data_IF_349965570876
#
_entry.id   IF_349965570876
#
_cell.length_a   1.000
_cell.length_b   1.000
_cell.length_c   1.000
_cell.angle_alpha   90.00
_cell.angle_beta   90.00
_cell.angle_gamma   90.00
#
_symmetry.space_group_name_H-M   'P 1'
#
loop_
_entity.id
_entity.type
_entity.pdbx_description
1 polymer ?
#
# COMPACT_ATOMS: atom_id res chain seq x y z
N UNK A 1 -10.37 -20.09 32.19
CA UNK A 1 -11.77 -19.68 30.17
C UNK A 1 -11.72 -20.66 29.60
N UNK A 2 -10.44 -21.54 29.20
CA UNK A 2 -10.33 -22.44 28.07
C UNK A 2 -10.89 -23.65 28.63
N UNK A 3 -10.36 -24.19 29.72
CA UNK A 3 -11.12 -25.36 30.04
C UNK A 3 -12.46 -25.38 30.64
N UNK A 4 -13.61 -24.25 30.51
CA UNK A 4 -14.39 -23.89 30.88
C UNK A 4 -15.14 -23.52 29.60
N UNK A 5 -14.66 -23.14 28.21
CA UNK A 5 -14.77 -23.26 27.01
C UNK A 5 -14.86 -25.09 26.28
N UNK A 6 -14.21 -25.55 26.71
CA UNK A 6 -13.89 -26.90 26.82
C UNK A 6 -15.01 -27.82 27.04
N UNK A 7 -15.18 -27.38 28.34
CA UNK A 7 -16.55 -28.29 28.89
C UNK A 7 -17.82 -28.12 28.77
N UNK A 8 -18.24 -27.05 28.10
CA UNK A 8 -19.26 -25.94 27.55
C UNK A 8 -19.12 -26.56 26.46
N UNK A 9 -18.14 -26.37 25.55
CA UNK A 9 -18.62 -27.11 24.18
C UNK A 9 -18.61 -28.95 23.71
N UNK A 10 -18.06 -29.24 24.46
CA UNK A 10 -18.74 -30.77 25.13
C UNK A 10 -20.05 -31.32 25.58
N UNK A 11 -20.55 -30.23 26.32
CA UNK A 11 -21.99 -30.57 26.87
C UNK A 11 -22.87 -30.30 26.16
N UNK A 12 -22.41 -29.21 25.06
CA UNK A 12 -23.00 -28.24 24.20
C UNK A 12 -22.43 -27.66 22.73
N UNK A 13 -22.80 -28.63 21.71
CA UNK A 13 -21.82 -28.23 20.42
C UNK A 13 -22.17 -27.10 19.66
N UNK A 14 -23.80 -26.52 19.98
CA UNK A 14 -23.71 -25.42 19.61
C UNK A 14 -23.12 -23.55 20.32
N UNK A 15 -22.41 -24.62 21.42
CA UNK A 15 -21.21 -23.38 22.14
C UNK A 15 -20.41 -23.81 21.61
N UNK A 16 -19.80 -23.36 20.13
CA UNK A 16 -18.59 -23.56 19.46
C UNK A 16 -17.64 -22.43 18.87
N UNK A 17 -18.29 -20.78 19.23
CA UNK A 17 -17.94 -19.72 18.61
C UNK A 17 -16.19 -19.90 19.34
N UNK A 18 -15.51 -19.85 20.26
CA UNK A 18 -14.11 -20.05 20.85
C UNK A 18 -13.57 -21.23 19.96
N UNK A 19 -14.12 -22.50 20.38
CA UNK A 19 -13.47 -23.76 19.38
C UNK A 19 -13.17 -23.37 17.91
N UNK A 20 -14.31 -22.76 17.52
CA UNK A 20 -14.62 -22.23 15.66
C UNK A 20 -12.97 -20.66 15.46
N UNK A 21 -13.04 -20.04 16.31
CA UNK A 21 -12.19 -19.17 16.24
C UNK A 21 -10.95 -19.87 16.52
N UNK A 22 -10.71 -20.71 17.39
CA UNK A 22 -9.01 -21.19 17.81
C UNK A 22 -9.00 -22.55 16.58
N UNK A 23 -9.81 -22.94 16.22
CA UNK A 23 -9.43 -23.94 14.71
C UNK A 23 -9.11 -22.81 13.76
N UNK A 24 -9.64 -21.86 13.54
CA UNK A 24 -9.16 -20.99 11.83
C UNK A 24 -7.73 -20.55 12.73
N UNK A 25 -7.67 -20.26 13.30
CA UNK A 25 -6.33 -19.58 14.03
C UNK A 25 -5.23 -20.52 14.01
N UNK A 26 -5.61 -21.79 14.59
CA UNK A 26 -4.35 -22.72 14.28
C UNK A 26 -4.36 -23.05 12.75
N UNK A 27 -5.30 -23.05 12.05
CA UNK A 27 -5.26 -23.96 10.56
C UNK A 27 -4.54 -22.53 9.84
N UNK A 28 -5.00 -21.11 9.86
CA UNK A 28 -4.15 -20.03 9.76
C UNK A 28 -2.47 -19.99 9.63
N UNK A 29 -2.30 -20.34 10.93
CA UNK A 29 -1.22 -20.50 11.67
C UNK A 29 -0.24 -22.10 11.13
N UNK A 30 -1.05 -22.48 10.09
CA UNK A 30 -0.15 -23.60 9.56
C UNK A 30 0.18 -24.78 10.46
N UNK A 31 -1.08 -24.94 11.33
CA UNK A 31 -1.22 -26.06 12.29
C UNK A 31 -1.63 -27.47 11.54
N UNK A 32 -0.34 -28.64 11.14
CA UNK A 32 -0.72 -29.82 10.93
C UNK A 32 -2.19 -30.50 11.09
N UNK A 33 -2.93 -31.10 10.13
CA UNK A 33 -4.00 -31.92 10.41
C UNK A 33 -4.17 -32.89 11.21
N UNK A 34 -3.14 -33.40 12.07
CA UNK A 34 -3.06 -34.63 12.74
C UNK A 34 -2.97 -33.22 14.35
N UNK A 35 -2.32 -32.85 14.14
CA UNK A 35 -2.69 -31.50 15.55
C UNK A 35 -4.22 -30.86 15.58
N UNK A 36 -4.51 -30.56 14.52
CA UNK A 36 -5.77 -29.75 14.60
C UNK A 36 -7.01 -31.15 15.04
N UNK A 37 -6.54 -32.32 14.82
CA UNK A 37 -7.53 -33.28 15.15
C UNK A 37 -7.30 -33.93 16.42
N UNK A 38 -6.11 -33.71 17.14
CA UNK A 38 -5.43 -34.28 18.31
C UNK A 38 -6.37 -32.88 19.24
N UNK A 39 -6.44 -31.95 19.06
CA UNK A 39 -7.37 -30.45 19.84
C UNK A 39 -8.57 -30.82 19.88
N UNK A 40 -9.56 -31.40 18.47
CA UNK A 40 -10.39 -31.15 18.30
C UNK A 40 -10.87 -32.20 18.91
N UNK A 41 -10.32 -33.71 19.52
CA UNK A 41 -10.98 -34.53 19.85
C UNK A 41 -11.00 -34.58 21.75
N UNK A 42 -9.83 -33.24 22.44
CA UNK A 42 -10.15 -32.74 23.05
C UNK A 42 -10.76 -31.65 23.65
N UNK A 43 -11.69 -30.81 22.56
CA UNK A 43 -12.59 -29.91 22.70
C UNK A 43 -11.74 -28.77 22.83
N UNK A 44 -10.52 -28.80 22.43
CA UNK A 44 -10.60 -27.30 22.46
C UNK A 44 -10.66 -26.19 20.79
N UNK A 45 -10.62 -27.16 19.60
CA UNK A 45 -11.18 -26.85 19.08
C UNK A 45 -12.42 -27.56 17.69
N UNK A 46 -12.91 -26.88 16.51
CA UNK A 46 -13.57 -27.78 15.92
C UNK A 46 -12.97 -28.53 15.30
N UNK A 47 -13.21 -29.54 14.46
CA UNK A 47 -12.88 -30.26 13.42
C UNK A 47 -12.26 -29.62 12.16
N UNK A 48 -11.20 -30.21 11.26
CA UNK A 48 -10.64 -29.73 10.43
C UNK A 48 -11.78 -29.94 9.83
N UNK A 49 -12.97 -30.28 9.25
CA UNK A 49 -13.54 -30.68 7.90
C UNK A 49 -14.59 -28.88 8.33
N UNK A 50 -15.10 -28.89 10.18
CA UNK A 50 -15.92 -27.53 10.08
C UNK A 50 -14.78 -26.29 9.46
N UNK A 51 -13.93 -26.46 10.22
CA UNK A 51 -12.63 -25.04 9.55
C UNK A 51 -12.33 -25.05 8.04
N UNK A 52 -12.51 -26.03 7.14
CA UNK A 52 -12.67 -26.00 5.58
C UNK A 52 -14.24 -25.60 5.12
N UNK A 53 -15.23 -25.96 6.07
CA UNK A 53 -16.38 -25.56 5.62
C UNK A 53 -16.53 -23.55 6.13
N UNK A 54 -16.20 -23.49 6.72
CA UNK A 54 -16.18 -22.09 7.64
C UNK A 54 -15.65 -21.20 6.70
N UNK A 55 -14.42 -21.97 6.29
CA UNK A 55 -13.61 -21.00 5.77
C UNK A 55 -13.98 -20.83 3.94
N UNK A 56 -14.87 -21.66 3.18
CA UNK A 56 -15.58 -22.02 2.09
C UNK A 56 -16.86 -20.93 2.18
N UNK A 57 -17.32 -20.94 3.45
CA UNK A 57 -18.75 -19.92 3.94
C UNK A 57 -18.16 -18.79 3.81
N UNK A 58 -17.11 -18.80 4.59
CA UNK A 58 -16.77 -16.66 4.74
C UNK A 58 -16.33 -16.47 3.31
N UNK A 59 -16.19 -17.04 2.35
CA UNK A 59 -14.99 -16.93 1.33
C UNK A 59 -16.27 -16.44 0.01
N UNK A 60 -17.60 -17.19 0.26
CA UNK A 60 -19.09 -17.05 -0.49
C UNK A 60 -19.68 -15.88 0.56
N UNK A 61 -19.90 -15.48 1.63
CA UNK A 61 -20.16 -14.48 2.14
C UNK A 61 -19.37 -13.19 1.10
N UNK A 62 -17.62 -12.96 1.45
CA UNK A 62 -17.43 -12.04 1.37
C UNK A 62 -17.87 -11.83 -0.60
N UNK A 63 -17.30 -13.14 -1.21
CA UNK A 63 -17.78 -12.46 -2.48
C UNK A 63 -19.21 -12.29 -2.74
N UNK A 64 -20.45 -12.47 -2.26
CA UNK A 64 -21.23 -11.97 -1.84
C UNK A 64 -21.56 -10.33 -1.37
N UNK A 65 -20.99 -10.24 -0.47
CA UNK A 65 -21.19 -8.70 0.06
C UNK A 65 -20.64 -7.81 -1.23
N UNK A 66 -19.03 -8.52 -1.72
CA UNK A 66 -18.30 -7.55 -3.15
C UNK A 66 -19.28 -7.15 -4.51
N UNK A 67 -20.33 -8.32 -4.38
CA UNK A 67 -21.25 -8.02 -5.65
C UNK A 67 -22.38 -7.55 -4.87
N UNK A 68 -22.51 -7.00 -3.95
CA UNK A 68 -23.70 -6.35 -3.14
C UNK A 68 -23.58 -4.98 -3.44
N UNK A 69 -21.98 -4.81 -2.94
CA UNK A 69 -21.30 -3.63 -2.90
C UNK A 69 -21.34 -2.72 -4.38
N UNK A 70 -20.77 -3.49 -5.22
CA UNK A 70 -20.80 -3.33 -7.05
C UNK A 70 -22.01 -3.00 -7.56
N UNK A 71 -23.16 -4.31 -7.03
CA UNK A 71 -24.35 -3.97 -7.95
C UNK A 71 -25.24 -3.01 -7.13
N UNK A 72 -24.69 -2.26 -5.99
CA UNK A 72 -25.10 -1.09 -5.84
C UNK A 72 -24.57 0.11 -6.08
N UNK A 73 -25.16 1.53 -6.14
CA UNK A 73 -24.76 2.59 -6.30
C UNK A 73 -23.31 2.97 -6.22
N UNK A 74 -22.56 2.40 -5.01
CA UNK A 74 -21.58 2.65 -4.11
C UNK A 74 -20.35 3.12 -5.25
N UNK A 75 -19.59 3.73 -4.67
CA UNK A 75 -18.20 3.99 -5.55
C UNK A 75 -16.87 2.72 -4.59
N UNK A 76 -16.26 2.20 -5.51
CA UNK A 76 -15.53 0.94 -4.96
C UNK A 76 -13.89 0.72 -6.17
N UNK A 77 -13.00 0.26 -5.60
CA UNK A 77 -11.93 0.26 -5.90
C UNK A 77 -11.80 -1.23 -6.01
N UNK A 78 -11.03 -1.72 -7.00
CA UNK A 78 -10.88 -3.40 -7.34
C UNK A 78 -8.72 -3.13 -7.22
N UNK A 79 -9.08 -4.35 -6.06
CA UNK A 79 -6.91 -3.93 -6.39
C UNK A 79 -6.39 -5.21 -6.43
N UNK A 80 -5.51 -5.46 -7.17
CA UNK A 80 -5.45 -6.80 -7.65
C UNK A 80 -3.37 -7.01 -7.60
N UNK A 81 -2.76 -7.76 -7.21
CA UNK A 81 -1.19 -8.30 -7.38
C UNK A 81 -0.96 -10.00 -7.45
N UNK A 82 0.12 -9.64 -8.05
CA UNK A 82 0.89 -10.96 -7.92
C UNK A 82 1.33 -11.66 -7.00
N UNK A 83 1.04 -13.26 -6.73
CA UNK A 83 1.65 -13.83 -5.86
C UNK A 83 2.37 -14.94 -6.62
N UNK A 84 3.18 -15.17 -6.43
CA UNK A 84 4.63 -16.31 -6.79
C UNK A 84 4.67 -17.10 -5.83
N UNK A 85 4.39 -18.21 -5.94
CA UNK A 85 4.67 -19.35 -5.00
C UNK A 85 5.98 -20.45 -5.76
N UNK A 86 6.94 -20.33 -4.94
CA UNK A 86 7.80 -21.13 -5.59
C UNK A 86 8.03 -22.75 -4.52
N UNK A 87 7.30 -23.56 -5.33
CA UNK A 87 7.31 -25.16 -4.94
C UNK A 87 8.77 -25.45 -4.74
N UNK A 88 9.58 -25.29 -4.06
CA UNK A 88 10.61 -26.07 -3.82
C UNK A 88 10.63 -27.92 -3.64
N UNK A 89 11.50 -28.38 -4.22
CA UNK A 89 11.22 -29.78 -4.48
C UNK A 89 12.58 -30.18 -3.84
N UNK A 90 12.67 -31.18 -3.04
CA UNK A 90 13.37 -31.68 -2.36
C UNK A 90 14.75 -32.09 -3.27
N UNK A 91 14.68 -33.29 -4.20
CA UNK A 91 15.08 -34.01 -5.26
C UNK A 91 14.32 -33.52 -6.27
N UNK A 92 14.85 -32.93 -7.26
CA UNK A 92 14.61 -32.71 -8.57
C UNK A 92 14.93 -34.07 -9.66
N UNK A 93 14.20 -34.34 -10.54
CA UNK A 93 13.63 -35.47 -11.47
C UNK A 93 13.39 -34.56 -12.61
N UNK A 94 13.24 -35.19 -13.70
CA UNK A 94 12.81 -35.03 -15.25
C UNK A 94 11.04 -34.75 -15.14
N UNK A 95 10.60 -35.70 -14.23
CA UNK A 95 9.03 -35.29 -13.87
C UNK A 95 9.11 -34.27 -12.28
N UNK A 96 9.92 -34.28 -11.61
CA UNK A 96 9.67 -33.26 -10.34
C UNK A 96 10.88 -32.32 -10.66
N UNK A 97 10.18 -31.65 -11.22
CA UNK A 97 11.49 -29.84 -11.04
C UNK A 97 10.53 -29.05 -9.75
N UNK A 98 11.67 -27.83 -9.72
CA UNK A 98 10.70 -26.59 -8.91
C UNK A 98 9.75 -26.02 -10.20
N UNK A 99 8.82 -25.75 -9.48
CA UNK A 99 7.65 -25.13 -10.25
C UNK A 99 7.36 -23.31 -9.51
N UNK A 100 7.11 -22.48 -10.09
CA UNK A 100 6.46 -21.52 -9.71
C UNK A 100 4.93 -21.39 -9.98
N UNK A 101 3.98 -21.15 -9.14
CA UNK A 101 2.79 -20.71 -9.22
C UNK A 101 2.76 -19.27 -8.98
N UNK A 102 2.10 -19.13 -10.33
CA UNK A 102 1.64 -17.62 -10.87
C UNK A 102 0.57 -17.14 -10.55
N UNK A 103 -0.03 -16.76 -9.83
CA UNK A 103 -1.65 -16.45 -9.52
C UNK A 103 -1.64 -14.99 -9.11
N UNK A 104 -3.02 -14.47 -9.20
CA UNK A 104 -3.23 -12.57 -8.67
C UNK A 104 -4.52 -12.75 -8.07
N UNK A 105 -4.20 -12.43 -6.60
CA UNK A 105 -5.35 -12.56 -5.82
C UNK A 105 -6.08 -10.67 -5.95
N UNK A 106 -7.14 -10.81 -5.35
CA UNK A 106 -7.75 -9.50 -5.69
C UNK A 106 -8.97 -9.20 -4.60
N UNK A 107 -8.87 -7.93 -4.31
CA UNK A 107 -9.98 -7.39 -3.65
C UNK A 107 -11.00 -6.18 -4.02
N UNK A 108 -11.95 -5.89 -3.48
CA UNK A 108 -12.88 -5.15 -3.72
C UNK A 108 -12.78 -4.36 -2.39
N UNK A 109 -12.33 -3.16 -2.49
CA UNK A 109 -12.73 -1.64 -1.51
C UNK A 109 -13.51 -0.91 -1.38
N UNK A 110 -14.46 -0.70 -0.91
CA UNK A 110 -15.16 0.59 -1.06
C UNK A 110 -14.22 1.76 -0.44
N UNK A 111 -15.29 2.90 -1.41
CA UNK A 111 -14.50 4.11 -1.51
C UNK A 111 -15.73 5.01 -0.47
N UNK A 112 -15.09 5.82 0.34
CA UNK A 112 -16.29 6.44 0.67
C UNK A 112 -16.37 8.12 0.06
N UNK A 113 -17.61 8.01 -0.04
CA UNK A 113 -18.44 9.23 -0.88
C UNK A 113 -18.48 10.59 -0.37
N UNK A 114 -18.11 10.55 1.01
CA UNK A 114 -18.22 12.24 1.42
C UNK A 114 -17.20 12.94 0.30
N UNK A 115 -18.17 14.20 -0.36
CA UNK A 115 -17.32 15.09 -1.01
C UNK A 115 -17.39 14.67 -2.50
N UNK A 116 -18.06 13.67 -3.01
CA UNK A 116 -17.45 13.09 -4.00
C UNK A 116 -19.24 12.82 -5.03
N UNK A 117 -19.07 13.33 -6.00
CA UNK A 117 -20.32 13.28 -6.60
C UNK A 117 -20.46 11.82 -7.19
N UNK A 118 -21.07 11.15 -6.91
CA UNK A 118 -21.26 9.48 -7.53
C UNK A 118 -21.51 9.13 -8.87
N UNK A 119 -22.39 10.05 -9.34
CA UNK A 119 -22.97 9.92 -10.83
C UNK A 119 -21.61 10.35 -11.78
N UNK A 120 -21.28 11.23 -11.65
CA UNK A 120 -20.02 12.40 -12.30
C UNK A 120 -18.69 11.27 -12.08
N UNK A 121 -18.66 10.54 -10.57
CA UNK A 121 -17.54 9.94 -10.97
C UNK A 121 -17.47 8.57 -11.62
N UNK A 122 -18.41 7.90 -11.47
CA UNK A 122 -19.32 6.97 -12.59
C UNK A 122 -19.31 6.97 -14.20
N UNK A 123 -18.89 8.30 -14.50
CA UNK A 123 -19.33 8.81 -15.76
C UNK A 123 -18.35 8.48 -16.87
N UNK A 124 -18.57 7.40 -17.83
CA UNK A 124 -17.54 6.93 -18.85
C UNK A 124 -17.40 7.95 -19.40
N UNK A 125 -18.23 8.34 -20.41
CA UNK A 125 -18.52 8.98 -21.25
C UNK A 125 -17.54 10.48 -21.52
N UNK A 126 -17.99 11.26 -19.76
CA UNK A 126 -17.37 12.50 -19.49
C UNK A 126 -15.80 11.90 -19.29
N UNK A 127 -15.19 10.88 -18.91
CA UNK A 127 -13.66 10.48 -19.11
C UNK A 127 -13.22 10.55 -20.38
N UNK A 128 -14.00 10.00 -21.27
CA UNK A 128 -13.56 9.69 -22.54
C UNK A 128 -13.30 11.26 -23.26
N UNK A 129 -14.28 12.02 -23.00
CA UNK A 129 -14.67 13.22 -23.44
C UNK A 129 -13.00 13.81 -23.29
N UNK A 130 -12.63 13.74 -21.63
CA UNK A 130 -11.44 14.65 -21.15
C UNK A 130 -10.16 13.69 -21.95
N UNK A 131 -9.83 12.82 -22.56
CA UNK A 131 -8.86 11.71 -22.89
C UNK A 131 -8.55 12.79 -23.76
N UNK A 132 -6.70 12.62 -23.92
CA UNK A 132 -5.96 13.18 -25.27
C UNK A 132 -6.16 14.68 -24.86
N UNK A 133 -6.56 15.45 -23.68
CA UNK A 133 -6.24 16.83 -23.41
C UNK A 133 -4.72 16.83 -22.59
N UNK A 134 -3.96 15.64 -22.37
CA UNK A 134 -2.74 15.65 -21.84
C UNK A 134 -1.89 16.42 -23.18
N UNK A 135 -2.17 16.47 -24.51
CA UNK A 135 -1.49 17.38 -25.19
C UNK A 135 -1.24 18.27 -24.88
N UNK A 136 -2.33 19.29 -23.92
CA UNK A 136 -1.59 20.69 -23.99
C UNK A 136 -0.92 20.89 -22.67
N UNK A 137 -0.67 19.71 -21.88
CA UNK A 137 0.73 19.58 -20.88
C UNK A 137 1.54 20.75 -21.14
N UNK A 138 2.28 21.63 -20.47
CA UNK A 138 3.12 22.13 -20.57
C UNK A 138 4.74 22.03 -19.63
N UNK A 139 5.95 21.94 -19.91
CA UNK A 139 7.24 21.67 -18.44
C UNK A 139 6.98 22.53 -17.35
N UNK A 140 6.08 23.43 -16.88
CA UNK A 140 5.49 24.26 -16.12
C UNK A 140 4.81 23.49 -14.98
N UNK A 141 3.88 22.60 -15.56
CA UNK A 141 2.51 21.66 -14.73
C UNK A 141 3.50 21.05 -14.06
N UNK A 142 4.77 20.02 -14.58
CA UNK A 142 5.18 19.68 -13.11
C UNK A 142 6.91 20.39 -12.62
N UNK A 143 6.41 21.53 -12.80
CA UNK A 143 8.00 22.00 -11.72
C UNK A 143 7.36 22.34 -10.68
N UNK A 144 7.77 22.34 -9.55
CA UNK A 144 8.04 22.36 -8.04
C UNK A 144 7.61 24.34 -8.30
N UNK A 145 6.60 25.07 -7.70
CA UNK A 145 6.23 26.20 -7.20
C UNK A 145 7.10 26.80 -6.48
N UNK A 146 6.71 27.83 -6.09
CA UNK A 146 7.53 28.53 -4.75
C UNK A 146 6.21 27.98 -3.16
N UNK A 147 5.27 27.46 -3.59
CA UNK A 147 4.10 27.55 -2.65
C UNK A 147 4.52 26.10 -2.44
N UNK A 148 4.74 25.04 -3.11
CA UNK A 148 5.25 23.34 -3.31
C UNK A 148 6.93 23.44 -1.90
N UNK A 149 7.75 24.44 -2.22
CA UNK A 149 8.85 24.46 -1.93
C UNK A 149 8.50 25.05 -0.10
N UNK A 150 7.82 25.95 0.08
CA UNK A 150 7.53 26.48 1.42
C UNK A 150 6.85 25.44 2.23
N UNK A 151 5.80 25.24 1.37
CA UNK A 151 5.01 23.72 2.04
C UNK A 151 6.03 22.80 2.67
N UNK A 152 6.93 22.05 1.91
CA UNK A 152 8.01 20.86 2.37
C UNK A 152 8.96 21.79 3.32
N UNK A 153 9.61 22.98 3.29
CA UNK A 153 10.04 23.44 4.15
C UNK A 153 9.74 23.64 5.90
N UNK A 154 7.92 23.92 5.83
CA UNK A 154 7.51 24.30 6.94
C UNK A 154 6.92 22.62 7.26
N UNK A 155 6.60 21.63 6.32
CA UNK A 155 6.90 20.11 7.10
C UNK A 155 8.04 19.43 7.69
N UNK A 156 9.35 20.20 6.66
CA UNK A 156 10.38 19.56 7.61
C UNK A 156 11.02 20.38 9.44
N UNK A 157 10.89 21.58 9.30
CA UNK A 157 10.71 22.13 10.27
C UNK A 157 9.53 21.44 11.40
N UNK A 158 8.39 21.11 11.10
CA UNK A 158 7.81 20.03 11.94
C UNK A 158 8.27 18.49 12.02
N UNK A 159 8.54 18.39 10.99
CA UNK A 159 9.06 17.18 11.24
C UNK A 159 10.50 16.86 12.24
N UNK A 160 11.32 18.05 12.18
CA UNK A 160 13.00 18.02 12.85
C UNK A 160 12.60 18.10 14.21
N UNK A 161 11.26 19.11 14.32
CA UNK A 161 10.88 19.36 15.45
C UNK A 161 10.17 18.25 16.51
N UNK A 162 9.64 17.26 15.46
CA UNK A 162 8.77 16.43 15.99
C UNK A 162 10.04 15.34 16.39
N UNK A 163 10.72 14.85 16.05
CA UNK A 163 12.18 13.92 16.15
C UNK A 163 12.85 14.21 16.76
N UNK A 164 13.49 15.71 17.09
CA UNK A 164 14.17 16.07 18.65
C UNK A 164 12.92 15.79 19.80
N UNK A 165 11.87 16.30 19.96
CA UNK A 165 10.83 15.78 21.13
C UNK A 165 10.92 14.75 21.78
N UNK A 166 10.94 13.92 20.37
CA UNK A 166 10.75 12.72 20.89
C UNK A 166 11.95 11.57 20.75
N UNK A 167 12.87 12.12 20.54
CA UNK A 167 14.64 11.27 20.61
C UNK A 167 15.23 11.94 21.22
N UNK A 168 15.44 13.05 21.69
CA UNK A 168 16.34 14.09 22.52
C UNK A 168 16.04 12.90 23.58
N UNK A 169 17.25 12.81 24.40
CA UNK A 169 18.19 12.23 25.60
C UNK A 169 17.58 13.00 26.67
N UNK A 170 16.68 12.44 27.71
CA UNK A 170 16.22 13.16 28.89
C UNK A 170 15.28 14.00 28.95
N UNK A 171 13.98 13.90 27.56
CA UNK A 171 13.21 14.00 27.47
C UNK A 171 11.76 13.92 27.92
N UNK A 172 12.02 12.23 28.76
CA UNK A 172 11.33 11.71 29.50
C UNK A 172 10.91 12.67 30.76
N UNK A 173 11.88 14.23 30.78
CA UNK A 173 12.02 14.78 32.47
C UNK A 173 11.40 16.15 31.53
N UNK A 174 10.63 16.39 30.68
CA UNK A 174 10.42 17.62 30.15
C UNK A 174 8.86 17.99 30.73
N UNK A 175 8.36 18.96 31.25
CA UNK A 175 7.50 19.07 31.98
C UNK A 175 5.97 19.10 30.66
N UNK A 176 6.23 19.42 29.61
CA UNK A 176 5.34 19.60 28.70
C UNK A 176 5.64 18.98 27.28
N UNK A 177 6.37 17.95 27.53
CA UNK A 177 6.66 17.25 25.98
C UNK A 177 5.35 17.07 25.57
N UNK A 178 4.61 16.31 26.10
CA UNK A 178 2.57 16.45 25.05
C UNK A 178 2.12 17.25 24.34
N UNK A 179 2.14 18.60 25.65
CA UNK A 179 2.01 19.66 24.52
C UNK A 179 2.67 20.45 23.93
N UNK A 180 3.95 20.10 23.84
CA UNK A 180 4.99 20.44 22.52
C UNK A 180 4.66 20.06 21.53
N UNK A 181 4.45 18.35 21.47
CA UNK A 181 4.11 17.61 20.34
C UNK A 181 2.45 17.87 20.08
N UNK A 182 1.88 18.19 20.70
CA UNK A 182 0.75 18.51 19.96
C UNK A 182 0.63 20.25 19.16
N UNK A 183 1.59 20.93 19.55
CA UNK A 183 1.93 22.07 19.18
C UNK A 183 2.38 22.03 17.68
N UNK A 184 3.43 21.37 18.06
CA UNK A 184 4.89 20.61 16.73
C UNK A 184 3.43 19.78 16.11
N UNK A 185 2.27 18.94 16.08
CA UNK A 185 1.54 18.40 15.62
C UNK A 185 0.83 19.70 14.18
N UNK A 186 0.04 20.71 15.02
CA UNK A 186 -0.37 21.49 14.42
C UNK A 186 0.45 22.46 13.74
N UNK A 187 2.05 22.44 13.32
CA UNK A 187 3.04 23.11 12.13
C UNK A 187 3.11 22.15 11.25
N UNK A 188 2.28 20.70 11.25
CA UNK A 188 2.21 20.55 9.95
C UNK A 188 1.55 20.90 8.76
N UNK A 189 1.67 21.13 7.76
CA UNK A 189 1.22 22.12 7.14
C UNK A 189 0.25 20.75 6.61
N UNK A 190 -1.12 20.72 5.72
CA UNK A 190 -2.14 20.13 5.21
C UNK A 190 -2.34 20.72 4.17
N UNK A 191 -2.98 20.06 3.01
CA UNK A 191 -3.55 20.20 1.82
C UNK A 191 -4.84 19.48 1.36
N UNK A 192 -4.81 17.62 1.31
CA UNK A 192 -6.22 17.49 1.19
C UNK A 192 -6.49 16.30 2.26
N UNK A 193 -6.21 16.48 3.51
CA UNK A 193 -6.70 15.05 4.53
C UNK A 193 -7.90 14.62 4.18
N UNK A 194 -7.81 13.24 4.56
CA UNK A 194 -9.27 11.88 4.44
C UNK A 194 -9.89 12.36 5.84
N UNK A 195 -11.01 12.29 6.13
CA UNK A 195 -11.69 12.00 7.41
C UNK A 195 -11.00 10.53 7.71
N UNK A 196 -11.00 10.08 9.13
CA UNK A 196 -10.61 8.86 9.21
C UNK A 196 -11.67 7.81 9.22
N UNK A 197 -12.04 7.22 8.65
CA UNK A 197 -13.20 6.82 8.47
C UNK A 197 -12.86 5.05 8.19
N UNK A 198 -13.10 3.86 9.09
CA UNK A 198 -13.15 3.17 8.58
C UNK A 198 -13.26 2.00 7.05
N UNK A 199 -12.36 1.81 6.40
CA UNK A 199 -12.15 1.18 5.00
C UNK A 199 -12.79 -0.56 5.12
N UNK A 200 -13.88 -0.65 4.50
CA UNK A 200 -14.26 -1.91 4.29
C UNK A 200 -13.59 -2.86 2.90
N UNK A 201 -13.21 -3.90 3.01
CA UNK A 201 -12.47 -4.44 2.06
C UNK A 201 -13.13 -5.63 2.29
N UNK A 202 -13.28 -6.65 0.77
CA UNK A 202 -14.03 -7.77 0.28
C UNK A 202 -13.35 -8.84 -1.02
N UNK A 203 -12.28 -9.54 0.19
CA UNK A 203 -11.55 -10.59 -0.82
C UNK A 203 -12.59 -11.15 -1.64
N UNK A 204 -12.10 -11.40 -3.40
CA UNK A 204 -12.30 -12.14 -4.00
C UNK A 204 -11.52 -13.20 -4.32
N UNK A 205 -10.56 -13.29 -3.08
CA UNK A 205 -9.47 -14.79 -3.38
C UNK A 205 -8.68 -14.40 -4.32
N UNK A 206 -7.95 -15.41 -5.25
CA UNK A 206 -7.09 -15.67 -5.78
C UNK A 206 -7.66 -16.23 -7.34
N UNK A 207 -6.92 -16.09 -8.31
CA UNK A 207 -7.29 -16.14 -9.32
C UNK A 207 -6.11 -16.78 -10.51
N UNK A 208 -6.22 -17.91 -10.97
CA UNK A 208 -5.29 -18.90 -12.10
C UNK A 208 -4.64 -17.47 -12.99
N UNK A 209 -4.28 -16.75 -13.18
CA UNK A 209 -3.93 -15.94 -14.14
C UNK A 209 -2.91 -15.03 -13.14
N UNK A 210 -2.05 -14.75 -14.68
CA UNK A 210 -0.37 -13.96 -14.50
C UNK A 210 -0.76 -12.39 -15.14
N UNK A 211 -1.06 -11.68 -14.24
CA UNK A 211 -1.39 -10.34 -14.13
C UNK A 211 0.12 -9.45 -14.50
N UNK A 212 1.65 -10.22 -14.39
CA UNK A 212 2.75 -9.78 -14.88
C UNK A 212 2.64 -9.85 -16.32
N UNK A 213 1.70 -10.20 -17.21
CA UNK A 213 1.73 -9.91 -18.77
C UNK A 213 0.76 -9.13 -18.84
N UNK A 214 0.04 -8.39 -20.03
CA UNK A 214 -0.88 -7.52 -21.09
C UNK A 214 -2.23 -8.68 -21.13
N UNK A 215 -1.75 -9.76 -21.51
CA UNK A 215 -2.76 -10.98 -21.81
C UNK A 215 -3.54 -11.42 -20.46
N UNK A 216 -2.74 -11.77 -19.04
CA UNK A 216 -3.09 -11.82 -18.03
C UNK A 216 -3.42 -10.75 -17.23
N UNK A 217 -3.53 -9.34 -17.55
CA UNK A 217 -3.99 -8.41 -16.88
C UNK A 217 -5.73 -8.86 -17.50
N UNK A 218 -5.82 -8.91 -18.62
CA UNK A 218 -7.54 -9.26 -18.92
C UNK A 218 -8.64 -10.34 -18.87
N UNK A 219 -6.83 -11.46 -18.71
CA UNK A 219 -7.35 -12.39 -17.80
C UNK A 219 -7.96 -12.26 -16.48
N UNK A 220 -7.30 -11.49 -15.81
CA UNK A 220 -7.83 -11.32 -14.24
C UNK A 220 -9.03 -10.27 -14.49
N UNK A 221 -9.35 -9.55 -15.06
CA UNK A 221 -10.23 -8.51 -14.78
C UNK A 221 -11.66 -8.98 -15.48
N UNK A 222 -11.49 -10.67 -16.71
CA UNK A 222 -12.59 -11.41 -17.22
C UNK A 222 -13.10 -12.14 -16.07
N UNK A 223 -12.04 -12.42 -15.14
CA UNK A 223 -12.16 -13.73 -13.92
C UNK A 223 -13.02 -12.68 -12.71
N UNK A 224 -12.51 -11.83 -12.34
CA UNK A 224 -13.33 -10.87 -11.72
C UNK A 224 -14.49 -10.43 -11.90
N UNK A 225 -14.79 -9.75 -13.48
CA UNK A 225 -16.35 -10.06 -14.05
C UNK A 225 -17.04 -11.31 -14.03
N UNK A 226 -16.20 -12.50 -13.90
CA UNK A 226 -17.37 -13.43 -14.11
C UNK A 226 -17.45 -13.66 -12.56
N UNK A 227 -16.68 -13.53 -11.42
CA UNK A 227 -16.81 -14.05 -10.28
C UNK A 227 -17.64 -13.39 -9.66
N UNK A 228 -18.16 -12.14 -10.38
CA UNK A 228 -18.73 -11.11 -9.72
C UNK A 228 -20.28 -10.92 -10.45
N UNK A 229 -20.82 -12.10 -11.44
CA UNK A 229 -21.64 -12.30 -12.05
C UNK A 229 -22.23 -11.12 -12.75
N UNK A 230 -21.49 -10.46 -13.23
CA UNK A 230 -21.45 -8.79 -13.60
C UNK A 230 -21.43 -9.37 -15.41
N UNK A 231 -22.34 -8.39 -16.23
CA UNK A 231 -22.44 -8.49 -17.75
C UNK A 231 -21.06 -7.96 -18.40
N UNK A 232 -20.47 -8.24 -19.04
CA UNK A 232 -19.82 -6.96 -19.78
C UNK A 232 -20.62 -5.76 -20.00
N UNK A 233 -21.57 -5.39 -20.51
CA UNK A 233 -22.09 -4.21 -20.56
C UNK A 233 -22.15 -3.68 -18.98
N UNK A 234 -23.01 -4.14 -18.21
CA UNK A 234 -22.85 -3.51 -17.00
C UNK A 234 -21.41 -3.60 -16.29
N UNK A 235 -20.61 -4.16 -17.08
CA UNK A 235 -18.99 -3.71 -16.39
C UNK A 235 -18.05 -2.32 -16.93
N UNK A 236 -18.62 -2.33 -18.41
CA UNK A 236 -17.99 -1.62 -19.19
C UNK A 236 -19.15 -0.49 -19.30
N UNK A 237 -20.23 0.12 -18.45
CA UNK A 237 -20.93 1.42 -18.66
C UNK A 237 -20.50 2.37 -17.79
N UNK A 238 -19.62 1.83 -16.71
CA UNK A 238 -19.21 2.75 -15.77
C UNK A 238 -17.36 2.79 -15.71
N UNK A 239 -17.53 3.86 -15.23
CA UNK A 239 -15.42 4.09 -14.38
C UNK A 239 -15.08 3.11 -13.63
N UNK A 240 -14.55 2.33 -14.27
CA UNK A 240 -13.75 1.32 -12.39
C UNK A 240 -12.30 1.61 -12.40
N UNK A 241 -12.36 2.04 -11.00
CA UNK A 241 -10.84 2.06 -10.43
C UNK A 241 -10.04 1.29 -9.92
N UNK A 242 -9.28 1.40 -10.72
CA UNK A 242 -8.17 -0.44 -11.02
C UNK A 242 -7.27 -0.33 -10.26
N UNK A 243 -6.30 -0.75 -9.01
CA UNK A 243 -5.14 -0.20 -8.52
C UNK A 243 -4.35 -1.80 -8.30
N UNK A 244 -2.96 -1.12 -8.59
CA UNK A 244 -2.00 -2.28 -8.77
C UNK A 244 -0.70 -1.44 -8.68
N UNK A 245 0.58 -2.06 -8.53
CA UNK A 245 1.76 -1.72 -8.92
C UNK A 245 2.06 -0.68 -9.89
N UNK A 246 3.46 -0.27 -10.81
CA UNK A 246 3.34 0.26 -11.54
C UNK A 246 3.93 -0.94 -12.89
N UNK A 247 3.93 -2.01 -12.47
CA UNK A 247 3.72 -3.10 -13.92
C UNK A 247 2.20 -3.05 -14.21
N UNK A 248 1.60 -3.61 -12.83
CA UNK A 248 0.04 -3.47 -13.65
C UNK A 248 -0.72 -2.29 -14.15
N UNK A 249 -0.36 -0.67 -13.96
CA UNK A 249 -0.48 0.24 -14.14
C UNK A 249 -0.26 -0.16 -15.69
N UNK A 250 1.13 -0.28 -16.10
CA UNK A 250 1.55 -0.03 -17.13
C UNK A 250 1.55 -1.11 -18.49
N UNK A 251 0.60 -2.57 -17.36
CA UNK A 251 0.28 -3.52 -18.75
C UNK A 251 -0.57 -3.05 -19.08
N UNK A 252 -1.68 -2.67 -17.74
CA UNK A 252 -3.17 -2.29 -18.36
C UNK A 252 -3.21 -1.28 -19.77
N UNK A 253 -2.52 -0.23 -19.13
CA UNK A 253 -2.37 1.03 -20.67
C UNK A 253 -2.07 0.20 -21.76
N UNK A 254 -0.58 -0.62 -21.68
CA UNK A 254 -0.17 -1.43 -22.89
C UNK A 254 -1.62 -2.16 -23.63
N UNK A 255 -1.74 -2.88 -23.04
CA UNK A 255 -3.35 -3.42 -23.52
C UNK A 255 -4.16 -2.92 -24.11
N UNK A 256 -4.52 -1.55 -23.43
CA UNK A 256 -5.37 -0.47 -23.77
C UNK A 256 -5.06 -0.08 -25.04
N UNK A 257 -3.89 0.25 -24.98
CA UNK A 257 -3.15 0.70 -26.67
C UNK A 257 -3.25 -0.54 -27.55
N UNK A 258 -2.90 -1.77 -27.25
CA UNK A 258 -3.16 -2.22 -28.74
C UNK A 258 -4.18 -2.76 -28.67
N UNK A 259 -5.38 -2.33 -27.94
CA UNK A 259 -7.00 -2.66 -28.23
C UNK A 259 -7.37 -1.67 -28.75
N UNK A 260 -6.89 -0.14 -29.35
CA UNK A 260 -7.42 0.68 -29.51
C UNK A 260 -8.33 0.95 -30.63
N UNK A 261 -8.45 -0.05 -31.39
CA UNK A 261 -9.57 -0.22 -32.74
C UNK A 261 -10.27 -1.08 -32.56
N UNK A 262 -10.63 -1.54 -31.19
CA UNK A 262 -11.90 -2.83 -30.57
C UNK A 262 -13.05 -2.28 -30.87
N UNK A 263 -13.89 -2.39 -31.10
CA UNK A 263 -15.25 -2.69 -31.38
C UNK A 263 -16.00 -2.19 -30.47
N UNK A 264 -15.67 -1.77 -29.09
CA UNK A 264 -16.59 -1.61 -27.92
C UNK A 264 -15.75 -1.71 -26.50
N UNK A 265 -16.43 -0.68 -25.95
CA UNK A 265 -15.76 -0.28 -24.58
C UNK A 265 -15.48 -0.91 -23.52
N UNK A 266 -15.74 -2.99 -23.79
CA UNK A 266 -15.52 -3.98 -22.75
C UNK A 266 -14.03 -4.09 -23.27
N UNK A 267 -13.98 -4.63 -24.77
CA UNK A 267 -12.67 -5.48 -25.20
C UNK A 267 -12.09 -4.01 -25.23
N UNK A 268 -11.88 -2.83 -25.83
CA UNK A 268 -11.07 -1.61 -25.95
C UNK A 268 -10.43 -1.78 -24.24
N UNK A 269 -10.85 -1.95 -23.21
CA UNK A 269 -10.54 -1.53 -21.88
C UNK A 269 -10.96 -0.34 -21.27
N UNK A 270 -11.72 0.05 -22.18
CA UNK A 270 -12.25 2.17 -21.99
C UNK A 270 -12.30 2.22 -20.35
N UNK A 271 -13.22 1.38 -19.73
CA UNK A 271 -13.78 1.27 -18.36
C UNK A 271 -12.65 1.71 -17.14
N UNK A 272 -11.57 1.26 -17.53
CA UNK A 272 -10.47 0.92 -16.28
C UNK A 272 -9.98 2.58 -15.93
N UNK A 273 -10.02 3.11 -15.03
CA UNK A 273 -9.50 4.01 -14.33
C UNK A 273 -8.00 3.31 -13.84
N UNK A 274 -7.04 3.31 -14.19
CA UNK A 274 -5.90 2.75 -13.60
C UNK A 274 -5.13 3.68 -12.27
N UNK A 275 -4.50 3.36 -11.33
CA UNK A 275 -3.94 4.64 -10.80
C UNK A 275 -2.79 3.29 -9.45
N UNK A 276 -1.59 3.72 -10.01
CA UNK A 276 -0.51 3.11 -8.98
C UNK A 276 -0.76 3.40 -7.54
N UNK A 277 -0.11 2.95 -6.80
CA UNK A 277 -0.58 2.64 -5.59
C UNK A 277 0.44 2.77 -4.58
N UNK A 278 0.61 3.70 -3.87
CA UNK A 278 1.57 4.28 -2.61
C UNK A 278 2.45 3.47 -1.90
N UNK A 279 2.23 2.27 -1.49
CA UNK A 279 3.17 1.54 -1.04
C UNK A 279 4.23 1.74 -2.15
N UNK A 280 4.49 1.12 -2.97
CA UNK A 280 5.30 0.50 -4.10
C UNK A 280 6.22 2.01 -4.04
N UNK A 281 5.42 3.51 -4.36
CA UNK A 281 6.73 4.15 -4.15
C UNK A 281 7.51 4.57 -2.83
N UNK A 282 6.66 4.44 -1.27
CA UNK A 282 7.39 4.23 -0.39
C UNK A 282 8.96 3.20 -0.51
N UNK A 283 8.27 1.98 -1.04
CA UNK A 283 9.32 0.78 -0.80
C UNK A 283 10.94 1.45 -2.32
N UNK A 284 10.30 1.91 -3.41
CA UNK A 284 11.19 2.51 -4.38
C UNK A 284 12.13 3.76 -3.77
N UNK A 285 11.29 4.94 -3.00
CA UNK A 285 12.31 5.87 -2.00
C UNK A 285 12.72 4.92 -1.18
N UNK A 286 12.84 4.51 -0.82
CA UNK A 286 13.33 3.13 0.32
C UNK A 286 14.55 2.84 -0.46
N UNK A 287 14.50 2.29 -1.44
CA UNK A 287 15.72 1.55 -1.92
C UNK A 287 16.56 2.69 -2.82
N UNK A 288 16.45 3.75 -3.33
CA UNK A 288 16.96 5.25 -4.10
C UNK A 288 17.36 5.99 -2.70
N UNK A 289 17.16 5.71 -1.83
CA UNK A 289 17.97 6.18 -0.32
C UNK A 289 19.17 5.20 0.15
N UNK A 290 18.98 4.31 0.29
CA UNK A 290 19.89 3.04 0.56
C UNK A 290 20.84 2.94 -0.56
N UNK A 291 20.81 2.82 -1.65
CA UNK A 291 21.50 3.45 -2.70
C UNK A 291 22.79 4.23 -3.25
N UNK A 292 22.16 5.52 -2.51
CA UNK A 292 22.53 6.99 -2.61
C UNK A 292 23.29 6.64 -1.60
N UNK A 293 22.77 6.15 -0.34
CA UNK A 293 23.43 6.76 0.87
C UNK A 293 24.25 5.42 1.40
N UNK A 294 24.33 4.35 1.23
CA UNK A 294 24.51 3.16 1.50
C UNK A 294 26.28 3.34 1.83
N UNK A 295 26.94 3.63 1.19
CA UNK A 295 28.46 3.79 1.28
C UNK A 295 29.34 2.77 1.82
N UNK A 296 30.33 3.21 2.48
CA UNK A 296 31.36 2.34 2.72
C UNK A 296 31.18 1.96 4.82
N UNK A 297 31.42 1.07 5.26
CA UNK A 297 31.05 0.61 6.67
C UNK A 297 32.34 1.70 7.07
N UNK A 298 33.41 2.43 6.59
CA UNK A 298 34.77 2.98 6.76
C UNK A 298 34.07 4.74 7.11
N UNK A 299 33.27 5.09 6.35
CA UNK A 299 32.58 6.22 6.00
C UNK A 299 31.35 6.06 7.24
N UNK A 300 31.94 7.03 8.39
CA UNK A 300 31.04 7.50 9.94
C UNK A 300 29.51 7.62 9.05
N UNK A 301 29.61 8.07 8.25
CA UNK A 301 28.12 9.03 7.40
C UNK A 301 27.22 7.91 6.45
N UNK A 302 27.88 7.20 6.17
CA UNK A 302 26.83 5.78 5.30
C UNK A 302 26.26 5.01 5.94
N UNK A 303 25.50 5.06 5.23
CA UNK A 303 24.05 3.96 6.22
C UNK A 303 24.88 2.46 6.31
N UNK A 304 25.85 2.11 5.89
CA UNK A 304 26.57 0.68 5.67
C UNK A 304 27.38 0.80 7.21
N UNK A 305 27.69 2.18 7.52
CA UNK A 305 28.51 1.80 8.74
C UNK A 305 27.35 2.00 10.09
N UNK A 306 26.22 2.76 10.14
CA UNK A 306 25.15 2.70 10.84
C UNK A 306 24.27 1.31 11.09
N UNK A 307 24.18 0.70 9.58
CA UNK A 307 23.49 -0.89 9.91
C UNK A 307 24.71 -1.83 10.46
N UNK A 308 25.99 -1.34 10.48
CA UNK A 308 26.96 -2.77 11.29
C UNK A 308 26.82 -1.76 12.86
N UNK A 309 27.46 -1.00 13.01
CA UNK A 309 26.71 -0.09 14.57
C UNK A 309 25.92 -0.61 14.99
N UNK A 310 24.23 -0.86 14.41
CA UNK A 310 23.42 -1.36 14.86
C UNK A 310 23.19 -2.79 15.13
N UNK A 311 23.88 -3.87 14.29
CA UNK A 311 23.94 -5.06 14.37
C UNK A 311 23.00 -5.78 13.50
N UNK A 312 22.20 -5.43 12.24
CA UNK A 312 21.37 -5.84 11.57
C UNK A 312 22.22 -6.53 10.19
N UNK A 313 21.38 -7.96 10.13
CA UNK A 313 21.41 -8.95 8.90
C UNK A 313 20.35 -8.90 8.30
N UNK A 314 20.92 -8.18 7.05
CA UNK A 314 19.60 -8.34 6.03
C UNK A 314 19.95 -7.94 4.35
N UNK A 315 19.82 -8.18 3.65
CA UNK A 315 20.39 -8.33 2.63
C UNK A 315 20.11 -6.80 2.03
N UNK A 316 21.60 -6.34 1.72
CA UNK A 316 21.43 -4.89 1.03
C UNK A 316 21.22 -4.92 -0.56
N UNK A 317 21.05 -5.20 -1.51
CA UNK A 317 21.06 -5.64 -2.86
C UNK A 317 19.81 -5.66 -2.66
N UNK A 318 18.64 -5.95 -1.76
CA UNK A 318 17.01 -5.98 -1.68
C UNK A 318 16.78 -5.61 -0.50
N UNK A 319 16.70 -4.54 -0.06
CA UNK A 319 16.61 -4.14 1.35
C UNK A 319 15.14 -4.57 1.74
N UNK A 320 15.05 -5.31 2.38
CA UNK A 320 13.56 -5.37 3.10
C UNK A 320 12.88 -4.04 3.57
N UNK A 321 11.89 -3.61 3.24
CA UNK A 321 10.97 -2.46 3.16
C UNK A 321 11.16 -1.75 5.00
N UNK A 322 10.93 -2.52 5.78
CA UNK A 322 10.71 -2.25 7.14
C UNK A 322 12.08 -2.40 7.84
N UNK A 323 12.74 -2.96 7.27
CA UNK A 323 14.36 -2.98 7.59
C UNK A 323 15.21 -1.72 7.34
N UNK A 324 14.59 -1.37 5.76
CA UNK A 324 15.54 -0.25 5.19
C UNK A 324 15.25 1.16 5.61
N UNK A 325 13.71 1.13 5.98
CA UNK A 325 12.83 2.05 6.80
C UNK A 325 13.57 2.49 7.92
N UNK A 326 13.21 1.42 8.93
CA UNK A 326 13.96 1.76 10.07
C UNK A 326 15.14 2.01 10.32
N UNK A 327 15.94 1.34 9.15
CA UNK A 327 17.63 2.27 9.09
C UNK A 327 17.79 3.61 9.01
N UNK A 328 16.90 3.94 7.58
CA UNK A 328 16.68 5.61 7.36
C UNK A 328 16.57 6.41 8.71
N UNK A 329 15.73 6.18 9.35
CA UNK A 329 14.44 6.68 10.68
C UNK A 329 15.79 6.33 11.64
N UNK A 330 16.25 6.01 11.92
CA UNK A 330 17.57 5.41 12.79
C UNK A 330 18.85 6.87 12.65
N UNK A 331 18.98 6.39 11.42
CA UNK A 331 20.27 7.67 10.80
C UNK A 331 20.05 8.94 11.06
N UNK A 332 18.81 9.13 10.08
CA UNK A 332 17.99 10.94 10.35
C UNK A 332 18.35 11.05 11.95
N UNK A 333 17.51 10.21 13.20
CA UNK A 333 17.43 10.82 14.27
C UNK A 333 18.93 11.35 14.45
N UNK A 334 20.02 10.11 14.64
CA UNK A 334 21.16 10.20 15.03
C UNK A 334 21.90 11.53 14.18
N UNK A 335 21.42 11.98 13.47
CA UNK A 335 22.14 13.00 12.63
C UNK A 335 21.57 14.28 13.21
N UNK A 336 20.65 14.08 13.11
CA UNK A 336 19.51 15.53 13.65
C UNK A 336 19.78 15.65 15.21
N UNK A 337 20.10 14.68 16.15
CA UNK A 337 20.50 15.17 17.37
C UNK A 337 21.78 15.54 17.18
N UNK A 338 22.67 14.89 16.22
CA UNK A 338 24.22 15.18 15.81
C UNK A 338 24.71 16.93 15.53
N UNK A 339 23.18 16.77 14.73
CA UNK A 339 23.67 18.22 14.03
C UNK A 339 23.24 19.71 15.09
N UNK A 340 24.08 20.61 15.71
CA UNK A 340 23.70 21.49 15.98
C UNK A 340 24.11 22.50 15.65
N UNK A 341 24.11 22.37 13.82
CA UNK A 341 24.26 23.83 13.55
C UNK A 341 24.09 23.60 12.05
N UNK A 342 23.35 24.57 11.01
CA UNK A 342 23.37 24.91 10.22
C UNK A 342 24.09 25.32 8.87
N UNK A 343 24.94 24.46 8.09
CA UNK A 343 25.67 25.02 6.93
C UNK A 343 25.18 23.97 5.73
N UNK A 344 25.71 24.98 4.67
CA UNK A 344 25.03 24.40 3.66
C UNK A 344 25.82 23.18 2.68
N UNK A 345 24.93 22.42 2.02
CA UNK A 345 25.69 20.93 1.63
C UNK A 345 27.14 21.28 1.02
N UNK A 346 26.37 22.39 0.06
CA UNK A 346 27.41 23.15 -1.41
C UNK A 346 28.78 23.71 -0.39
N UNK A 347 28.32 24.23 0.87
CA UNK A 347 29.36 24.88 1.11
C UNK A 347 30.42 23.90 1.98
N UNK A 348 30.03 23.09 2.66
CA UNK A 348 30.69 22.08 3.38
C UNK A 348 31.28 21.41 2.12
N UNK A 349 30.85 20.80 0.98
CA UNK A 349 31.67 20.13 0.05
C UNK A 349 32.33 21.08 -0.61
N UNK A 350 32.78 22.71 -0.71
CA UNK A 350 33.68 23.32 -1.09
C UNK A 350 34.57 24.22 -0.27
N UNK A 351 34.18 23.39 1.27
CA UNK A 351 35.19 23.63 2.34
C UNK A 351 35.91 22.21 2.07
N UNK A 352 35.74 21.01 1.28
CA UNK A 352 36.62 19.52 1.52
C UNK A 352 36.29 18.94 2.57
N UNK A 353 34.71 19.06 2.97
CA UNK A 353 34.39 18.63 4.21
C UNK A 353 33.11 17.62 3.68
N UNK A 354 33.43 16.35 2.75
CA UNK A 354 32.58 15.81 1.81
C UNK A 354 31.58 15.08 3.02
N UNK A 355 31.99 14.31 4.54
CA UNK A 355 31.02 14.15 5.20
C UNK A 355 29.86 14.70 5.75
N UNK A 356 30.36 16.12 6.05
CA UNK A 356 29.25 17.00 6.38
C UNK A 356 28.01 17.21 5.25
N UNK A 357 28.69 17.27 3.98
CA UNK A 357 27.89 17.46 2.84
C UNK A 357 27.11 16.27 2.68
N UNK A 358 27.66 14.97 2.42
CA UNK A 358 26.74 13.36 2.53
C UNK A 358 25.43 13.72 3.73
N UNK A 359 25.90 14.13 4.90
CA UNK A 359 25.34 14.47 5.87
C UNK A 359 23.50 15.14 5.73
N UNK A 360 23.92 15.85 5.01
CA UNK A 360 23.12 16.95 4.64
C UNK A 360 21.96 16.53 3.71
N UNK A 361 22.76 15.92 2.67
CA UNK A 361 22.04 15.53 1.26
C UNK A 361 21.58 14.25 1.63
N UNK A 362 21.54 13.17 2.68
CA UNK A 362 21.16 12.52 3.49
C UNK A 362 19.62 12.92 4.52
N UNK A 363 19.57 14.11 4.69
CA UNK A 363 18.71 14.50 6.33
C UNK A 363 17.61 14.90 5.32
N UNK A 364 18.06 15.50 3.79
CA UNK A 364 17.25 16.38 3.00
C UNK A 364 16.47 15.05 2.84
N UNK A 365 17.11 13.95 1.65
CA UNK A 365 16.35 13.07 1.07
C UNK A 365 15.61 12.14 2.30
N UNK A 366 15.78 11.88 3.47
CA UNK A 366 15.13 11.19 4.36
C UNK A 366 13.87 12.20 5.16
N UNK A 367 13.97 13.10 5.04
CA UNK A 367 12.57 14.25 5.30
C UNK A 367 12.24 14.52 4.00
N UNK A 368 11.87 14.30 3.24
CA UNK A 368 10.93 13.79 1.77
C UNK A 368 10.13 13.14 2.30
N UNK A 369 11.17 11.80 2.70
CA UNK A 369 10.76 10.33 2.57
C UNK A 369 9.83 10.45 3.56
N UNK A 370 9.98 10.91 4.80
CA UNK A 370 9.33 11.10 6.30
C UNK A 370 8.02 11.68 6.44
N UNK A 371 8.13 13.07 4.78
CA UNK A 371 7.21 13.60 4.96
C UNK A 371 5.94 13.06 4.04
N UNK A 372 6.37 12.34 3.02
CA UNK A 372 5.82 11.14 2.23
C UNK A 372 5.08 10.53 2.82
N UNK A 373 5.76 9.73 4.27
CA UNK A 373 5.08 9.01 4.89
C UNK A 373 3.84 8.82 5.66
N UNK A 374 4.18 10.58 6.14
CA UNK A 374 3.10 11.39 7.16
C UNK A 374 2.24 11.32 6.38
N UNK A 375 2.39 11.97 5.04
CA UNK A 375 0.77 12.39 4.26
C UNK A 375 0.16 11.40 4.05
N UNK A 376 1.27 9.82 3.68
CA UNK A 376 -0.20 8.61 3.90
C UNK A 376 -0.72 8.15 5.37
N UNK A 377 -0.46 8.29 6.46
CA UNK A 377 -0.70 8.30 7.77
C UNK A 377 -1.90 8.82 7.72
N UNK A 378 -1.57 10.47 7.26
CA UNK A 378 -3.21 11.36 7.08
C UNK A 378 -3.83 11.63 6.24
N UNK A 379 -3.79 10.14 5.29
CA UNK A 379 -4.29 10.26 3.80
C UNK A 379 -4.16 11.61 3.43
N UNK A 380 -3.22 12.14 3.08
CA UNK A 380 -2.79 13.49 2.30
C UNK A 380 -2.99 13.22 1.05
N UNK A 381 -3.57 13.17 -0.04
CA UNK A 381 -3.50 13.36 -1.06
C UNK A 381 -2.57 13.56 -1.89
N UNK A 382 -2.27 14.97 -1.51
CA UNK A 382 -1.58 15.62 -2.32
C UNK A 382 -0.05 16.16 -1.97
N UNK A 383 0.67 15.05 -1.58
CA UNK A 383 2.24 15.11 -1.83
C UNK A 383 2.49 13.50 -2.03
N UNK A 384 3.24 13.58 -3.34
CA UNK A 384 3.90 12.17 -4.18
C UNK A 384 5.17 12.29 -4.71
N UNK A 385 5.66 11.84 -4.76
CA UNK A 385 7.12 11.70 -5.85
C UNK A 385 7.48 10.11 -6.31
N UNK A 386 7.38 9.98 -7.50
CA UNK A 386 8.37 8.82 -7.95
C UNK A 386 8.31 9.09 -9.47
N UNK A 387 9.30 9.66 -10.19
CA UNK A 387 9.12 10.69 -10.82
C UNK A 387 8.71 10.46 -12.37
N UNK A 388 8.97 9.37 -13.14
CA UNK A 388 7.90 9.20 -14.14
C UNK A 388 6.22 9.20 -14.06
N UNK A 389 5.93 8.08 -12.85
CA UNK A 389 4.27 7.76 -12.74
C UNK A 389 3.64 8.82 -12.01
N UNK A 390 4.36 9.67 -10.97
CA UNK A 390 3.99 10.91 -10.54
C UNK A 390 3.71 11.57 -11.62
N UNK A 391 4.66 11.73 -12.68
CA UNK A 391 4.54 13.04 -13.66
C UNK A 391 3.15 12.71 -14.47
N UNK A 392 2.95 10.61 -14.70
CA UNK A 392 2.26 10.64 -14.96
C UNK A 392 0.46 10.74 -14.55
N UNK A 393 0.88 10.78 -13.03
CA UNK A 393 -0.46 10.78 -12.28
C UNK A 393 -0.70 12.70 -12.43
N UNK A 394 0.01 13.58 -12.31
CA UNK A 394 0.03 14.68 -12.19
C UNK A 394 -1.03 15.21 -13.43
N UNK A 395 -0.35 14.78 -14.67
CA UNK A 395 -0.86 15.16 -16.00
C UNK A 395 -2.00 14.48 -16.07
N UNK A 396 -2.17 13.21 -15.42
CA UNK A 396 -3.91 12.86 -15.87
C UNK A 396 -4.93 13.95 -14.95
N UNK A 397 -4.17 14.08 -13.53
CA UNK A 397 -4.94 14.45 -12.61
C UNK A 397 -6.06 16.14 -13.21
N UNK A 398 -4.74 16.58 -13.89
CA UNK A 398 -5.12 18.04 -14.67
C UNK A 398 -5.72 17.96 -15.79
N UNK A 399 -5.61 17.21 -16.30
CA UNK A 399 -5.78 17.20 -17.92
C UNK A 399 -7.21 15.95 -18.40
N UNK A 400 -6.72 14.77 -17.96
CA UNK A 400 -7.85 13.94 -18.09
C UNK A 400 -8.71 13.55 -17.23
N UNK A 401 -9.12 13.90 -16.26
CA UNK A 401 -9.52 13.35 -15.31
C UNK A 401 -10.84 14.26 -14.65
N UNK A 402 -12.07 14.53 -14.24
CA UNK A 402 -12.83 14.90 -13.65
C UNK A 402 -12.48 14.89 -12.15
N UNK A 403 -13.41 16.26 -11.31
CA UNK A 403 -13.21 16.39 -10.22
C UNK A 403 -13.79 15.64 -9.44
N UNK A 404 -14.66 14.90 -9.91
CA UNK A 404 -15.09 13.60 -9.20
C UNK A 404 -14.42 12.62 -9.18
N UNK A 405 -13.97 12.15 -10.36
CA UNK A 405 -13.35 11.12 -10.64
C UNK A 405 -11.86 10.81 -9.69
N UNK A 406 -11.01 12.38 -9.92
CA UNK A 406 -10.51 12.67 -9.26
C UNK A 406 -10.08 12.28 -7.21
N UNK A 407 -11.28 12.97 -7.15
CA UNK A 407 -11.27 12.53 -5.73
C UNK A 407 -11.50 11.34 -5.27
N UNK A 408 -12.07 11.07 -6.58
CA UNK A 408 -12.73 8.58 -6.01
C UNK A 408 -10.76 7.89 -6.57
N UNK A 409 -10.34 9.05 -7.04
CA UNK A 409 -8.92 8.28 -6.87
C UNK A 409 -7.89 8.81 -5.47
N UNK A 410 -7.93 9.51 -5.03
CA UNK A 410 -7.55 10.10 -3.81
C UNK A 410 -7.92 9.50 -2.60
N UNK A 411 -9.07 8.92 -2.41
CA UNK A 411 -9.60 8.14 -1.70
C UNK A 411 -9.13 6.75 -1.86
N UNK A 412 -9.12 5.96 -3.68
CA UNK A 412 -8.89 5.15 -3.54
C UNK A 412 -7.31 4.59 -2.78
N UNK A 413 -6.31 5.60 -2.95
CA UNK A 413 -5.40 5.41 -2.31
C UNK A 413 -4.97 4.84 -0.86
N UNK A 414 -5.63 4.96 0.03
CA UNK A 414 -5.85 4.88 1.27
C UNK A 414 -7.00 3.77 1.91
N UNK A 415 -6.06 2.97 3.05
CA UNK A 415 -7.10 2.37 3.71
C UNK A 415 -7.23 2.17 5.57
N UNK A 416 -8.07 2.64 6.02
CA UNK A 416 -7.93 2.55 7.34
C UNK A 416 -8.52 1.69 7.75
N UNK A 417 -7.82 0.38 8.46
CA UNK A 417 -8.47 -0.81 9.00
C UNK A 417 -9.52 -0.60 10.28
N UNK A 418 -9.16 0.81 10.57
CA UNK A 418 -9.79 1.17 12.27
C UNK A 418 -11.27 2.43 12.10
N UNK A 419 -10.78 3.28 11.44
CA UNK A 419 -11.51 4.36 11.52
C UNK A 419 -10.75 5.42 12.50
N UNK A 420 -9.82 5.20 12.61
CA UNK A 420 -8.97 6.15 13.52
C UNK A 420 -7.93 7.13 12.88
N UNK A 421 -7.52 8.08 13.27
CA UNK A 421 -6.24 9.41 12.62
C UNK A 421 -5.42 9.17 12.85
N UNK A 422 -4.70 9.23 11.76
CA UNK A 422 -3.24 8.83 11.41
C UNK A 422 -2.77 7.38 12.05
N UNK A 423 -3.96 6.50 11.08
CA UNK A 423 -3.69 5.25 11.42
C UNK A 423 -4.29 4.33 9.73
N UNK A 424 -3.92 5.59 8.84
CA UNK A 424 -3.89 4.92 6.91
C UNK A 424 -3.06 4.39 6.96
N UNK A 425 -2.59 2.99 5.76
CA UNK A 425 -1.98 3.01 5.12
C UNK A 425 -2.19 3.02 3.63
N UNK A 426 -1.28 2.87 2.57
CA UNK A 426 -1.72 2.66 1.55
C UNK A 426 -2.35 1.16 1.16
N UNK A 427 -3.07 1.40 -0.18
CA UNK A 427 -4.31 0.34 -0.22
C UNK A 427 -3.46 -0.90 -0.71
N UNK A 428 -1.99 -0.47 -1.57
CA UNK A 428 -1.27 -1.94 -1.42
C UNK A 428 -0.81 -2.43 -0.75
N UNK A 429 -0.47 -1.74 0.45
CA UNK A 429 0.23 -2.40 1.82
C UNK A 429 -0.58 -3.44 2.59
N UNK A 430 -1.67 -3.20 2.61
CA UNK A 430 -2.91 -3.96 2.62
C UNK A 430 -3.69 -5.11 1.62
N UNK A 431 -3.03 -5.02 0.24
CA UNK A 431 -2.96 -6.04 -0.76
C UNK A 431 -1.99 -7.17 -0.23
N UNK A 432 -0.39 -6.60 0.00
CA UNK A 432 0.61 -7.67 0.53
C UNK A 432 0.13 -8.11 1.54
N UNK A 433 -0.19 -7.40 2.75
CA UNK A 433 -0.69 -7.81 4.00
C UNK A 433 -1.31 -9.48 3.94
N UNK A 434 -2.39 -9.33 2.68
CA UNK A 434 -3.32 -10.40 2.26
C UNK A 434 -2.44 -11.73 1.51
N UNK A 435 -1.69 -10.97 0.99
CA UNK A 435 -0.64 -12.09 0.22
C UNK A 435 0.10 -12.98 0.92
N UNK A 436 0.50 -12.18 1.90
CA UNK A 436 1.47 -12.89 3.36
C UNK A 436 0.81 -14.10 3.82
N UNK A 437 -0.92 -14.04 3.65
CA UNK A 437 -1.53 -15.08 4.34
C UNK A 437 -1.74 -16.64 3.32
N UNK A 438 -0.96 -15.92 1.88
CA UNK A 438 -1.51 -17.01 0.80
C UNK A 438 -0.07 -17.89 0.63
N UNK A 439 1.23 -16.59 1.10
CA UNK A 439 2.25 -17.75 0.62
C UNK A 439 2.85 -18.66 2.08
#
# INVERSE_FOLDING_TARGET
IMAISMLIFVCNRATNILPIMLGLFFKINGTSSRVLTMLSNVGVCVSKDMVEWVKKRLSEDAINLAVQLMTSSKLYAVIFDNINIYLRKFQQRVTNHHSMINATNAVVIEIDEEGIDVAAAQDLDEKLKLRGNRNHAKAEDILPTQADGNHIFSAFEAHIAQLIVRYCPGNENWEKCTEILEEVGRMMPEDHPLQPKKTEAYPLGVFDENEGSKKGIIGVLTAIKDRLTLTAVQWASKVRTLLGDWLTSNNFCGARRDRMDDINNMEWLAYGQELSTLWHYALQATHMIMHIHFGFSTDPTSLAAHKTLLGRSWDVKKPNYAAGKSLIRHSLIVRLLHMAIPKCAEDAQTAGNDWLAHSIYFVWDSLLFCEFEDAVAHADAGRHNYARECVGVLLIWKYELSNALRATLEHAWFYNRWGIPGRFIATDLYMEQLNYWLR
#
